data_IF_051119069206
#
_entry.id   IF_051119069206
#
_cell.length_a   1.000
_cell.length_b   1.000
_cell.length_c   1.000
_cell.angle_alpha   90.00
_cell.angle_beta   90.00
_cell.angle_gamma   90.00
#
_symmetry.space_group_name_H-M   'P 1'
#
loop_
_entity.id
_entity.type
_entity.pdbx_description
1 polymer ?
#
# COMPACT_ATOMS: atom_id res chain seq x y z
N UNK A 1 -68.28 -33.13 -26.58
CA UNK A 1 -67.64 -32.60 -25.35
C UNK A 1 -66.23 -32.17 -25.90
N UNK A 2 -66.10 -31.71 -26.15
CA UNK A 2 -64.38 -31.06 -26.78
C UNK A 2 -64.10 -29.49 -25.25
N UNK A 3 -62.81 -30.52 -24.59
CA UNK A 3 -62.26 -29.86 -23.86
C UNK A 3 -61.19 -28.64 -24.60
N UNK A 4 -61.19 -27.86 -23.71
CA UNK A 4 -60.79 -26.26 -23.82
C UNK A 4 -58.97 -26.00 -22.91
N UNK A 5 -58.03 -26.18 -23.31
CA UNK A 5 -57.15 -26.01 -22.22
C UNK A 5 -56.74 -24.79 -22.61
N UNK A 6 -56.78 -23.94 -21.23
CA UNK A 6 -56.13 -22.66 -20.95
C UNK A 6 -54.74 -22.78 -20.64
N UNK A 7 -53.98 -22.06 -21.15
CA UNK A 7 -52.42 -21.72 -20.77
C UNK A 7 -52.24 -20.34 -20.13
N UNK A 8 -51.92 -20.65 -18.53
CA UNK A 8 -51.86 -19.50 -17.85
C UNK A 8 -50.27 -19.16 -18.34
N UNK A 9 -50.29 -17.10 -18.63
CA UNK A 9 -47.99 -17.40 -18.72
C UNK A 9 -48.82 -16.63 -17.30
N UNK A 10 -47.92 -17.30 -16.47
CA UNK A 10 -47.37 -16.04 -15.43
C UNK A 10 -46.36 -14.99 -15.78
N UNK A 11 -46.79 -13.97 -15.54
CA UNK A 11 -45.82 -12.76 -16.00
C UNK A 11 -44.96 -12.88 -14.13
N UNK A 12 -43.33 -13.49 -14.68
CA UNK A 12 -42.92 -12.81 -13.43
C UNK A 12 -42.03 -11.46 -13.46
N UNK A 13 -42.75 -10.56 -12.87
CA UNK A 13 -42.57 -9.15 -12.56
C UNK A 13 -40.94 -9.21 -11.64
N UNK A 14 -39.97 -9.36 -12.66
CA UNK A 14 -38.63 -9.23 -11.87
C UNK A 14 -38.73 -7.87 -10.96
N UNK A 15 -38.79 -7.74 -9.98
CA UNK A 15 -38.37 -6.46 -8.98
C UNK A 15 -36.79 -6.51 -8.97
N UNK A 16 -36.47 -5.22 -9.92
CA UNK A 16 -35.06 -5.20 -9.50
C UNK A 16 -34.86 -4.15 -8.34
N UNK A 17 -34.52 -4.62 -7.31
CA UNK A 17 -34.10 -4.33 -6.24
C UNK A 17 -32.60 -3.60 -6.35
N UNK A 18 -32.57 -2.39 -7.06
CA UNK A 18 -31.26 -1.71 -7.14
C UNK A 18 -31.11 -1.40 -5.68
N UNK A 19 -30.03 -1.97 -5.31
CA UNK A 19 -29.38 -1.96 -3.83
C UNK A 19 -27.81 -2.58 -4.52
N UNK A 20 -26.70 -1.11 -4.91
CA UNK A 20 -25.51 -0.80 -3.97
C UNK A 20 -24.90 0.27 -5.08
N UNK A 21 -24.83 1.58 -4.18
CA UNK A 21 -23.73 2.39 -4.36
C UNK A 21 -22.67 1.66 -3.91
N UNK A 22 -21.48 1.62 -4.82
CA UNK A 22 -20.25 0.70 -4.45
C UNK A 22 -19.84 1.72 -3.64
N UNK A 23 -19.29 1.89 -2.66
CA UNK A 23 -18.54 2.18 -1.73
C UNK A 23 -17.27 2.12 -1.99
N UNK A 24 -16.45 3.35 -2.22
CA UNK A 24 -15.38 3.14 -2.36
C UNK A 24 -14.44 2.02 -1.68
N UNK A 25 -13.55 1.34 -2.06
CA UNK A 25 -12.85 0.58 -0.98
C UNK A 25 -11.47 0.90 -1.04
N UNK A 26 -11.02 2.07 -1.56
CA UNK A 26 -9.86 3.00 -1.69
C UNK A 26 -10.11 4.34 -1.53
N UNK A 27 -8.99 4.96 -0.92
CA UNK A 27 -8.60 6.37 -0.75
C UNK A 27 -7.31 6.48 -0.57
N UNK A 28 -6.53 7.45 -1.51
CA UNK A 28 -5.20 7.88 -1.83
C UNK A 28 -5.16 8.83 -2.44
N UNK A 29 -3.85 9.51 -1.73
CA UNK A 29 -3.63 11.29 -2.09
C UNK A 29 -2.51 11.10 -2.20
N UNK A 30 -1.34 11.85 -3.03
CA UNK A 30 -0.08 12.03 -3.07
C UNK A 30 0.05 13.91 -2.78
N UNK A 31 -0.68 14.76 -2.48
CA UNK A 31 -0.88 15.72 -2.16
C UNK A 31 0.06 17.12 -2.65
N UNK A 32 0.06 16.40 -4.14
CA UNK A 32 1.26 17.11 -5.19
C UNK A 32 -0.03 18.04 -5.76
N UNK A 33 -1.15 18.32 -5.41
CA UNK A 33 -2.48 19.25 -5.46
C UNK A 33 -2.13 20.41 -4.89
N UNK A 34 -1.53 20.29 -3.77
CA UNK A 34 -1.60 21.38 -2.68
C UNK A 34 -2.89 21.42 -1.93
N UNK A 35 -3.33 19.92 -2.02
CA UNK A 35 -5.08 20.17 -0.81
C UNK A 35 -4.28 18.84 -0.47
N UNK A 36 -5.64 18.68 0.79
CA UNK A 36 -5.72 17.31 1.66
C UNK A 36 -6.42 16.56 1.03
N UNK A 37 -6.82 16.36 0.05
CA UNK A 37 -8.05 15.86 -1.08
C UNK A 37 -9.11 15.52 0.22
N UNK A 38 -9.32 13.92 0.33
CA UNK A 38 -10.39 13.45 1.20
C UNK A 38 -10.01 13.39 2.94
N UNK A 39 -9.13 14.15 2.89
CA UNK A 39 -8.83 14.41 4.50
C UNK A 39 -8.59 15.86 5.09
N UNK A 40 -9.26 16.04 6.32
CA UNK A 40 -9.21 17.64 6.54
C UNK A 40 -8.65 17.17 8.10
N UNK A 41 -7.95 18.66 8.37
CA UNK A 41 -7.10 18.91 9.65
C UNK A 41 -8.35 18.54 10.93
N UNK A 42 -8.01 17.89 11.50
CA UNK A 42 -8.48 17.94 13.02
C UNK A 42 -7.59 17.59 14.05
N UNK A 43 -8.41 17.66 15.63
CA UNK A 43 -7.17 17.39 16.55
C UNK A 43 -5.85 18.28 16.51
N UNK A 44 -6.94 19.48 16.00
CA UNK A 44 -5.41 20.92 16.30
C UNK A 44 -6.21 21.57 17.01
N UNK A 45 -5.20 22.73 17.27
CA UNK A 45 -5.83 23.93 17.82
C UNK A 45 -4.25 25.12 17.58
N UNK A 46 -4.88 25.93 16.77
CA UNK A 46 -3.73 27.31 16.31
C UNK A 46 -3.22 27.84 17.86
N UNK A 47 -2.03 28.10 17.42
CA UNK A 47 -0.95 27.87 16.17
C UNK A 47 -0.78 26.94 15.40
N UNK A 48 -1.04 25.77 15.94
CA UNK A 48 -0.54 24.36 15.18
C UNK A 48 -1.26 24.17 14.33
N UNK A 49 -0.86 23.48 13.39
CA UNK A 49 -1.75 22.96 12.29
C UNK A 49 -1.76 21.78 11.37
N UNK A 50 -1.68 21.44 10.61
CA UNK A 50 -1.90 20.27 9.69
C UNK A 50 -2.56 20.80 8.39
N UNK A 51 -1.57 20.97 7.42
CA UNK A 51 -1.96 21.00 6.18
C UNK A 51 -0.86 20.47 4.81
N UNK A 52 -1.09 20.77 3.70
CA UNK A 52 -0.13 20.39 2.22
C UNK A 52 0.86 21.95 2.56
N UNK A 53 1.56 21.14 2.24
CA UNK A 53 3.24 22.75 1.77
C UNK A 53 4.30 21.80 1.17
N UNK A 54 4.71 22.19 0.30
CA UNK A 54 5.81 21.73 -1.11
C UNK A 54 5.08 20.49 -1.60
N UNK A 55 4.08 19.95 -1.62
CA UNK A 55 3.58 18.34 -2.17
C UNK A 55 2.95 17.71 -1.19
N UNK A 56 3.46 17.85 0.07
CA UNK A 56 3.41 17.27 1.45
C UNK A 56 2.52 17.28 2.70
N UNK A 57 1.56 16.59 3.38
CA UNK A 57 1.12 16.50 4.22
C UNK A 57 2.16 17.42 5.47
N UNK A 58 2.37 18.52 5.95
CA UNK A 58 2.70 18.93 6.75
C UNK A 58 1.99 18.59 8.42
N UNK A 59 1.99 18.27 9.69
CA UNK A 59 2.21 18.54 10.83
C UNK A 59 2.60 19.05 11.90
N UNK A 60 2.07 20.35 12.11
CA UNK A 60 3.57 21.22 13.02
C UNK A 60 2.49 21.77 14.16
N UNK A 61 3.46 21.11 15.35
CA UNK A 61 3.27 21.24 16.54
C UNK A 61 4.15 22.14 17.44
N UNK A 62 3.90 23.23 18.20
CA UNK A 62 4.28 24.33 18.98
C UNK A 62 3.77 24.09 19.91
N UNK A 63 4.51 23.86 21.59
CA UNK A 63 4.36 23.75 22.83
C UNK A 63 3.92 24.87 23.08
N UNK A 64 4.13 26.09 22.62
CA UNK A 64 3.57 27.42 23.23
C UNK A 64 1.53 27.77 22.67
N UNK A 65 1.48 26.65 21.93
CA UNK A 65 -0.27 26.33 21.16
C UNK A 65 -1.16 25.46 22.07
N UNK A 66 -0.25 25.01 23.32
CA UNK A 66 -0.56 23.87 23.97
C UNK A 66 -1.41 24.65 24.61
N UNK A 67 -2.78 24.43 25.38
CA UNK A 67 -3.45 25.55 26.17
C UNK A 67 -4.12 24.50 27.27
N UNK A 68 -3.24 23.54 27.71
CA UNK A 68 -4.25 22.10 28.72
C UNK A 68 -4.63 21.44 28.22
N UNK A 69 -6.09 21.81 27.16
CA UNK A 69 -6.85 21.06 26.36
C UNK A 69 -6.45 19.39 25.62
N UNK A 70 -7.11 18.84 25.35
CA UNK A 70 -6.98 17.12 24.98
C UNK A 70 -6.49 17.66 23.01
N UNK A 71 -7.11 18.95 22.84
CA UNK A 71 -7.42 19.60 21.28
C UNK A 71 -5.90 19.69 20.73
N UNK A 72 -5.70 20.68 22.00
CA UNK A 72 -4.16 21.67 21.54
C UNK A 72 -3.49 20.12 21.92
N UNK A 73 -3.03 19.33 21.99
CA UNK A 73 -2.06 18.03 22.15
C UNK A 73 -1.43 17.68 20.85
N UNK A 74 -2.59 17.66 19.87
CA UNK A 74 -3.01 17.16 18.21
C UNK A 74 -1.96 18.03 17.49
N UNK A 75 -1.99 17.53 16.51
CA UNK A 75 -2.09 18.20 15.07
C UNK A 75 -2.56 16.81 13.94
N UNK A 76 -3.32 16.96 13.51
CA UNK A 76 -4.09 15.44 12.71
C UNK A 76 -4.66 15.53 11.72
N UNK A 77 -4.53 14.62 10.80
CA UNK A 77 -5.62 14.60 9.61
C UNK A 77 -6.55 13.23 9.79
N UNK A 78 -7.57 13.59 9.80
CA UNK A 78 -8.76 12.59 9.58
C UNK A 78 -9.53 12.47 8.36
N UNK A 79 -10.40 11.69 7.93
CA UNK A 79 -11.41 11.09 7.03
C UNK A 79 -12.27 11.77 7.55
N UNK A 80 -13.61 12.38 6.44
CA UNK A 80 -14.84 12.86 6.84
C UNK A 80 -15.32 11.34 7.41
N UNK A 81 -16.42 11.86 8.32
CA UNK A 81 -17.38 10.80 8.77
C UNK A 81 -17.69 10.04 8.69
N UNK A 82 -18.39 10.09 7.22
CA UNK A 82 -19.48 9.60 6.49
C UNK A 82 -18.81 9.09 4.90
N UNK A 83 -17.72 9.31 4.96
CA UNK A 83 -16.85 8.89 3.24
C UNK A 83 -16.16 7.25 3.17
N UNK A 84 -15.51 6.75 4.04
CA UNK A 84 -15.00 6.33 4.34
C UNK A 84 -14.27 5.38 5.58
N UNK A 85 -14.75 4.31 5.33
CA UNK A 85 -15.20 3.33 6.98
C UNK A 85 -14.37 1.88 7.09
N UNK A 86 -13.45 1.40 8.14
CA UNK A 86 -13.17 -0.18 7.83
C UNK A 86 -13.73 -0.80 8.82
N UNK A 87 -14.29 -1.65 8.41
CA UNK A 87 -15.36 -2.90 9.55
C UNK A 87 -14.50 -4.25 9.68
N UNK A 88 -13.42 -4.72 8.56
CA UNK A 88 -12.64 -5.88 8.84
C UNK A 88 -11.64 -5.83 8.43
N UNK A 89 -10.99 -5.94 6.81
CA UNK A 89 -9.40 -6.18 6.95
C UNK A 89 -9.08 -4.67 5.65
N UNK A 90 -8.33 -4.35 6.72
CA UNK A 90 -7.41 -2.84 5.68
C UNK A 90 -6.16 -3.05 5.82
N UNK A 91 -5.60 -2.40 4.98
CA UNK A 91 -4.14 -1.89 4.27
C UNK A 91 -4.16 -0.27 4.82
N UNK A 92 -3.27 0.17 4.93
CA UNK A 92 -2.62 1.21 5.05
C UNK A 92 -1.37 1.88 4.68
N UNK A 93 -0.48 2.59 3.49
CA UNK A 93 0.71 2.70 3.94
C UNK A 93 0.85 4.33 3.55
N UNK A 94 1.51 5.02 3.74
CA UNK A 94 2.63 6.60 3.87
C UNK A 94 3.92 6.11 3.72
N UNK A 95 4.13 7.52 2.94
CA UNK A 95 5.31 7.52 3.22
C UNK A 95 5.33 8.63 4.61
N UNK A 96 6.42 8.36 5.54
CA UNK A 96 6.63 9.52 6.58
C UNK A 96 8.02 9.54 6.73
N UNK A 97 7.97 11.03 7.80
CA UNK A 97 9.75 11.98 7.43
C UNK A 97 9.55 12.73 8.78
N UNK A 98 9.77 12.09 10.02
CA UNK A 98 10.29 12.84 11.30
C UNK A 98 11.40 13.93 10.97
N UNK A 99 11.07 15.41 11.45
CA UNK A 99 12.11 15.83 11.33
C UNK A 99 13.27 15.38 12.19
N UNK A 100 14.65 16.10 11.74
CA UNK A 100 16.06 15.74 11.84
C UNK A 100 15.40 16.45 13.65
N UNK A 101 15.47 17.38 14.08
CA UNK A 101 15.20 18.00 15.35
C UNK A 101 14.20 17.74 16.27
N UNK A 102 13.26 16.77 15.98
CA UNK A 102 12.20 16.39 16.69
C UNK A 102 13.00 15.26 17.60
N UNK A 103 12.13 15.55 19.21
CA UNK A 103 13.36 15.10 20.35
C UNK A 103 12.58 13.73 20.20
N UNK A 104 13.98 13.13 20.69
CA UNK A 104 14.07 11.81 20.91
C UNK A 104 13.35 10.87 21.75
N UNK A 105 13.64 11.80 22.94
CA UNK A 105 13.10 11.72 24.23
C UNK A 105 11.70 11.80 24.86
N UNK A 106 11.27 11.62 23.52
CA UNK A 106 9.30 12.42 23.49
C UNK A 106 8.26 11.35 23.13
N UNK A 107 7.48 11.07 23.28
CA UNK A 107 5.71 10.64 23.04
C UNK A 107 5.28 11.01 21.77
N UNK A 108 5.26 10.83 20.40
CA UNK A 108 3.85 11.19 19.44
C UNK A 108 3.29 9.89 18.83
N UNK A 109 1.98 10.11 19.21
CA UNK A 109 1.22 9.06 18.31
C UNK A 109 1.63 9.56 16.55
N UNK A 110 1.33 8.75 15.64
CA UNK A 110 1.95 9.33 14.32
C UNK A 110 0.68 8.51 13.95
N UNK A 111 0.06 7.42 13.74
CA UNK A 111 -1.01 7.08 13.08
C UNK A 111 -1.97 6.65 14.07
N UNK A 112 -3.33 6.43 14.25
CA UNK A 112 -4.44 6.00 14.91
C UNK A 112 -5.38 4.70 14.31
N UNK A 113 -5.43 3.75 14.60
CA UNK A 113 -6.30 2.88 14.35
C UNK A 113 -7.63 3.38 15.07
N UNK A 114 -8.17 4.07 14.76
CA UNK A 114 -8.93 5.03 16.07
C UNK A 114 -11.18 3.94 15.93
N UNK A 115 -11.35 3.57 17.04
CA UNK A 115 -12.52 2.23 17.00
C UNK A 115 -13.91 3.66 17.55
N UNK A 116 -14.71 4.06 16.56
CA UNK A 116 -15.84 4.29 16.98
C UNK A 116 -17.27 3.45 16.89
N UNK A 117 -17.75 3.30 18.11
CA UNK A 117 -19.06 2.78 18.33
C UNK A 117 -20.47 3.87 18.83
N UNK A 118 -20.47 4.50 17.54
CA UNK A 118 -21.51 5.48 17.67
C UNK A 118 -22.75 5.30 18.56
N UNK A 119 -23.67 3.83 18.41
CA UNK A 119 -24.35 3.48 19.34
C UNK A 119 -24.31 3.65 20.65
N UNK A 120 -23.51 3.38 21.24
CA UNK A 120 -22.74 3.41 22.45
C UNK A 120 -21.90 4.55 22.80
N UNK A 121 -21.77 5.39 22.04
CA UNK A 121 -20.97 6.85 22.77
C UNK A 121 -19.30 6.53 23.07
N UNK A 122 -18.79 5.49 21.58
CA UNK A 122 -17.04 5.12 22.34
C UNK A 122 -16.37 5.27 20.87
N UNK A 123 -15.60 6.84 21.58
CA UNK A 123 -14.77 6.97 20.27
C UNK A 123 -13.43 6.93 21.04
N UNK A 124 -12.53 6.10 20.88
CA UNK A 124 -11.12 5.51 21.24
C UNK A 124 -10.06 4.78 20.39
N UNK A 125 -8.86 5.35 20.36
CA UNK A 125 -7.96 4.41 19.79
C UNK A 125 -7.91 2.65 20.00
N UNK A 126 -8.18 1.77 19.48
CA UNK A 126 -7.73 0.62 19.72
C UNK A 126 -6.23 0.05 19.24
N UNK A 127 -5.29 0.93 18.27
CA UNK A 127 -4.49 0.10 17.76
C UNK A 127 -3.11 1.98 17.35
N UNK A 128 -2.47 1.99 17.61
CA UNK A 128 -1.73 3.35 17.62
C UNK A 128 -0.08 3.23 17.20
N UNK A 129 0.58 3.63 15.98
CA UNK A 129 1.57 3.71 15.58
C UNK A 129 2.13 4.73 16.32
N UNK A 130 3.16 4.89 17.14
CA UNK A 130 3.97 5.96 17.95
C UNK A 130 5.29 6.19 17.48
N UNK A 131 6.44 7.41 17.58
CA UNK A 131 7.46 7.54 18.17
C UNK A 131 7.44 8.23 19.32
N UNK A 132 8.52 7.14 20.03
CA UNK A 132 8.75 7.18 21.37
C UNK A 132 9.79 6.70 22.16
N UNK A 133 10.79 7.58 22.37
CA UNK A 133 12.18 6.74 22.90
C UNK A 133 13.22 6.72 21.66
N UNK A 134 13.20 7.40 20.77
CA UNK A 134 14.15 7.24 19.45
C UNK A 134 13.40 6.02 18.82
N UNK A 135 12.55 5.55 19.11
CA UNK A 135 12.13 4.36 18.67
C UNK A 135 10.47 4.62 17.63
N UNK A 136 10.46 3.55 16.41
CA UNK A 136 9.12 3.22 16.26
C UNK A 136 8.36 2.16 17.10
N UNK A 137 6.96 2.92 18.22
CA UNK A 137 6.15 1.47 18.40
C UNK A 137 5.01 1.58 18.06
N UNK A 138 4.86 0.32 17.87
CA UNK A 138 3.08 0.33 18.28
C UNK A 138 2.36 -0.28 19.27
N UNK A 139 1.49 0.45 19.83
CA UNK A 139 0.51 0.00 21.01
C UNK A 139 -1.02 -0.45 20.42
N UNK A 140 -1.43 -1.34 21.21
CA UNK A 140 -2.88 -1.81 20.95
C UNK A 140 -3.71 -1.80 22.33
N UNK A 141 -4.76 -1.37 22.43
CA UNK A 141 -5.85 -2.14 23.42
C UNK A 141 -6.08 -3.58 23.63
N UNK A 142 -6.33 -3.97 24.60
CA UNK A 142 -6.74 -5.62 25.00
C UNK A 142 -8.55 -5.41 24.96
N UNK A 143 -8.91 -4.34 24.85
CA UNK A 143 -10.34 -4.40 25.46
C UNK A 143 -10.58 -2.80 25.16
N UNK A 144 -12.16 -2.65 25.39
CA UNK A 144 -12.51 -1.26 24.93
C UNK A 144 -12.32 -0.84 26.59
N UNK A 145 -11.99 0.57 26.62
CA UNK A 145 -11.79 1.61 27.33
C UNK A 145 -10.94 1.00 28.94
N UNK A 146 -9.94 0.24 27.90
CA UNK A 146 -8.97 -0.68 29.33
C UNK A 146 -7.16 0.08 29.43
N UNK A 147 -7.25 0.15 30.45
CA UNK A 147 -5.64 0.74 30.91
C UNK A 147 -4.58 -0.44 30.64
N UNK A 148 -5.37 -1.77 30.24
CA UNK A 148 -4.19 -2.82 29.82
C UNK A 148 -4.07 -2.35 28.81
N UNK A 149 -2.62 -2.60 28.35
CA UNK A 149 -1.65 -1.92 26.83
C UNK A 149 -0.93 -2.97 26.65
N UNK A 150 -0.69 -3.77 25.17
CA UNK A 150 0.33 -4.20 24.37
C UNK A 150 1.27 -3.54 23.73
N UNK A 151 2.24 -2.68 23.92
CA UNK A 151 3.31 -2.01 23.38
C UNK A 151 4.40 -3.17 22.82
N UNK A 152 4.77 -2.96 21.60
CA UNK A 152 6.10 -3.33 20.87
C UNK A 152 7.17 -2.36 20.50
N UNK A 153 8.18 -2.25 20.11
CA UNK A 153 8.79 -1.53 19.66
C UNK A 153 8.51 -2.68 18.11
N UNK A 154 8.99 -1.60 17.18
CA UNK A 154 8.18 -1.62 15.78
C UNK A 154 10.11 -1.67 14.77
N UNK A 155 10.00 -0.39 15.32
CA UNK A 155 11.53 -0.40 14.83
C UNK A 155 12.96 0.37 15.49
N UNK A 156 13.57 -0.23 16.23
CA UNK A 156 14.34 0.68 17.07
C UNK A 156 15.41 1.74 16.76
N UNK A 157 15.85 2.48 16.87
CA UNK A 157 16.51 3.64 16.75
C UNK A 157 16.00 4.63 15.39
N UNK A 158 14.45 4.74 15.36
CA UNK A 158 14.11 5.33 13.52
C UNK A 158 15.00 6.37 13.47
N UNK A 159 15.14 6.44 12.54
CA UNK A 159 16.05 7.21 11.35
C UNK A 159 15.04 8.69 11.42
N UNK A 160 15.52 9.95 11.90
CA UNK A 160 14.86 10.94 11.52
C UNK A 160 15.43 11.65 10.56
N UNK A 161 14.94 12.79 9.85
CA UNK A 161 15.09 13.47 8.72
C UNK A 161 15.54 13.23 7.23
N UNK A 162 14.49 11.70 6.88
CA UNK A 162 14.60 10.95 6.11
C UNK A 162 13.42 10.64 5.33
N UNK A 163 12.71 10.44 4.38
CA UNK A 163 12.02 9.37 4.30
C UNK A 163 11.76 8.08 4.67
N UNK A 164 10.83 7.38 5.44
CA UNK A 164 10.23 5.87 5.13
C UNK A 164 9.05 5.48 5.18
N UNK A 165 9.28 4.67 4.24
CA UNK A 165 7.79 4.20 4.19
C UNK A 165 7.09 2.64 5.06
N UNK A 166 5.88 3.00 5.31
CA UNK A 166 4.91 2.54 6.71
C UNK A 166 3.99 2.12 5.48
N UNK A 167 3.72 0.57 6.13
CA UNK A 167 2.53 -0.20 5.40
C UNK A 167 2.47 -0.97 6.84
N UNK A 168 0.61 -0.41 7.30
CA UNK A 168 -0.06 -1.43 8.32
C UNK A 168 -1.08 -2.25 7.56
N UNK A 169 -1.00 -3.35 8.10
CA UNK A 169 -1.91 -4.37 7.58
C UNK A 169 -2.80 -4.55 9.28
N UNK A 170 -4.46 -5.14 8.89
CA UNK A 170 -4.98 -5.52 10.51
C UNK A 170 -6.38 -6.16 9.60
N UNK A 171 -6.62 -6.85 10.42
CA UNK A 171 -7.76 -7.48 11.21
C UNK A 171 -8.69 -7.05 11.92
N UNK A 172 -9.50 -6.73 11.87
CA UNK A 172 -10.41 -6.54 12.83
C UNK A 172 -11.43 -8.30 13.04
N UNK A 173 -11.19 -8.59 14.79
CA UNK A 173 -12.03 -9.46 14.85
C UNK A 173 -12.57 -9.20 16.32
N UNK A 174 -13.32 -10.17 16.92
CA UNK A 174 -13.87 -10.82 17.97
C UNK A 174 -13.55 -12.06 18.12
N UNK A 175 -12.89 -12.98 17.16
CA UNK A 175 -13.42 -14.21 17.52
C UNK A 175 -11.36 -15.13 17.47
N UNK A 176 -10.98 -14.33 17.33
CA UNK A 176 -9.25 -14.78 17.63
C UNK A 176 -8.89 -15.08 16.49
N UNK A 177 -9.20 -14.36 15.02
CA UNK A 177 -9.23 -14.46 13.56
C UNK A 177 -7.99 -12.97 13.31
N UNK A 178 -8.55 -12.10 13.93
CA UNK A 178 -7.69 -10.71 13.50
C UNK A 178 -6.19 -10.93 13.68
N UNK A 179 -5.44 -10.03 13.18
CA UNK A 179 -4.25 -9.97 12.95
C UNK A 179 -3.55 -8.19 12.84
N UNK A 180 -2.49 -7.65 13.27
CA UNK A 180 -1.46 -6.89 13.05
C UNK A 180 -0.42 -6.97 12.46
N UNK A 181 -0.48 -6.14 11.25
CA UNK A 181 1.60 -6.45 10.36
C UNK A 181 1.68 -4.81 10.56
N UNK A 182 2.67 -4.72 10.27
CA UNK A 182 3.89 -3.35 10.36
C UNK A 182 4.71 -3.69 9.17
N UNK A 183 5.31 -3.35 8.32
CA UNK A 183 6.29 -2.92 7.60
C UNK A 183 6.97 -1.74 7.67
N UNK A 184 8.27 -1.63 7.33
CA UNK A 184 9.30 -0.64 7.53
C UNK A 184 10.03 -0.35 6.52
N UNK A 185 9.95 0.17 5.20
CA UNK A 185 10.99 0.23 4.17
C UNK A 185 10.75 -1.27 3.67
N UNK A 186 9.63 -1.54 3.55
CA UNK A 186 9.83 -3.04 2.67
C UNK A 186 9.79 -4.36 3.62
N UNK A 187 10.14 -3.91 4.62
CA UNK A 187 10.63 -5.42 5.76
C UNK A 187 9.23 -5.15 6.73
N UNK A 188 8.73 -6.69 6.80
CA UNK A 188 8.03 -6.86 7.80
C UNK A 188 8.59 -6.56 9.08
N UNK A 189 8.32 -6.04 10.22
CA UNK A 189 9.02 -5.15 11.05
C UNK A 189 8.11 -6.12 12.55
N UNK A 190 6.70 -5.68 12.47
CA UNK A 190 5.94 -6.36 13.49
C UNK A 190 4.91 -6.98 12.93
N UNK A 191 4.40 -8.35 13.68
CA UNK A 191 3.37 -9.47 13.29
C UNK A 191 3.01 -9.81 14.44
N UNK A 192 1.23 -9.99 14.78
CA UNK A 192 0.75 -10.60 15.24
C UNK A 192 -0.50 -10.95 14.96
N UNK A 193 -0.92 -12.26 15.51
CA UNK A 193 -1.80 -13.00 14.58
C UNK A 193 -2.63 -13.79 15.65
N UNK A 194 -3.83 -13.96 15.09
CA UNK A 194 -4.70 -14.89 15.76
C UNK A 194 -5.09 -14.22 17.16
N UNK A 195 -5.55 -12.69 16.95
CA UNK A 195 -5.77 -12.12 18.41
C UNK A 195 -7.43 -11.12 17.79
N UNK A 196 -8.12 -10.85 19.12
CA UNK A 196 -9.25 -10.25 19.07
C UNK A 196 -8.42 -8.83 18.82
N UNK A 197 -9.19 -7.92 18.15
CA UNK A 197 -8.66 -6.36 17.56
C UNK A 197 -9.71 -5.67 17.13
N UNK A 198 -9.75 -4.76 17.57
CA UNK A 198 -10.94 -3.75 17.57
C UNK A 198 -11.92 -4.12 18.60
N UNK A 199 -12.49 -3.05 18.61
CA UNK A 199 -14.14 -2.97 19.58
C UNK A 199 -15.37 -2.71 18.80
N UNK A 200 -16.59 -2.96 19.99
CA UNK A 200 -18.03 -2.74 19.30
C UNK A 200 -18.35 -4.39 18.84
N UNK A 201 -19.66 -4.03 18.21
CA UNK A 201 -20.33 -5.25 17.43
C UNK A 201 -19.74 -6.07 16.15
N UNK A 202 -19.48 -6.83 16.31
CA UNK A 202 -19.05 -7.65 15.80
C UNK A 202 -19.99 -9.27 14.89
N UNK A 203 -20.41 -8.98 13.49
CA UNK A 203 -21.42 -9.86 12.77
C UNK A 203 -20.79 -11.43 12.76
N UNK A 204 -21.91 -12.46 12.55
CA UNK A 204 -21.66 -14.01 12.62
C UNK A 204 -20.49 -13.96 11.87
N UNK A 205 -20.41 -13.13 10.49
CA UNK A 205 -18.79 -13.17 9.61
C UNK A 205 -17.58 -12.48 10.38
N UNK A 206 -17.74 -11.95 11.77
CA UNK A 206 -16.72 -11.62 12.35
C UNK A 206 -16.31 -10.33 11.73
N UNK A 207 -17.04 -9.72 11.42
CA UNK A 207 -17.07 -7.86 10.77
C UNK A 207 -17.91 -7.34 11.24
N UNK A 208 -17.76 -6.04 11.69
CA UNK A 208 -18.10 -4.89 12.56
C UNK A 208 -19.55 -4.75 12.04
N UNK A 209 -20.23 -4.09 12.91
CA UNK A 209 -22.10 -4.09 12.38
C UNK A 209 -22.49 -2.71 13.07
N UNK A 210 -23.57 -1.66 12.53
CA UNK A 210 -24.26 -1.48 13.60
C UNK A 210 -23.94 -0.08 14.38
N UNK A 211 -23.36 0.29 13.44
CA UNK A 211 -22.52 1.61 13.78
C UNK A 211 -21.24 1.43 14.76
N UNK A 212 -20.43 0.38 14.57
CA UNK A 212 -19.00 0.01 14.68
C UNK A 212 -18.62 0.10 13.59
N UNK A 213 -17.15 0.86 13.41
CA UNK A 213 -16.51 0.80 12.37
C UNK A 213 -15.02 1.42 13.01
N UNK A 214 -14.01 1.42 11.90
CA UNK A 214 -12.94 2.05 12.75
C UNK A 214 -12.14 2.96 11.29
N UNK A 215 -11.96 4.24 11.84
CA UNK A 215 -11.28 5.03 10.71
C UNK A 215 -9.71 5.87 10.77
N UNK A 216 -9.21 5.97 9.99
CA UNK A 216 -7.82 6.75 10.44
C UNK A 216 -7.48 7.56 10.53
N UNK A 217 -6.89 8.03 11.50
CA UNK A 217 -6.14 9.08 11.88
C UNK A 217 -4.69 9.08 11.73
N UNK A 218 -4.16 10.36 10.74
CA UNK A 218 -2.67 10.66 10.40
C UNK A 218 -2.24 11.42 10.80
N UNK A 219 -1.02 11.59 11.49
CA UNK A 219 -0.46 13.19 12.26
C UNK A 219 0.06 13.23 13.85
N UNK A 220 0.18 13.89 14.40
CA UNK A 220 1.25 13.68 15.59
C UNK A 220 -0.30 14.20 16.86
N UNK A 221 0.13 13.20 17.77
CA UNK A 221 -1.00 13.38 19.26
C UNK A 221 0.47 12.96 20.08
N UNK A 222 0.82 14.34 20.76
CA UNK A 222 2.12 14.75 21.71
C UNK A 222 0.97 14.11 23.59
N UNK A 223 0.58 13.01 23.73
CA UNK A 223 -0.10 13.31 24.61
C UNK A 223 0.90 13.50 26.14
N UNK A 224 2.07 13.42 26.17
CA UNK A 224 3.06 13.00 26.93
C UNK A 224 3.15 14.65 27.67
N UNK A 225 2.47 15.25 28.33
CA UNK A 225 2.44 16.79 28.98
C UNK A 225 3.40 16.70 29.67
N UNK A 226 4.75 15.87 30.11
CA UNK A 226 5.39 16.28 31.01
C UNK A 226 6.74 16.30 30.50
N UNK A 227 6.74 15.74 29.10
CA UNK A 227 7.96 16.00 28.21
C UNK A 227 8.13 17.49 27.49
N UNK A 228 7.01 18.07 27.38
CA UNK A 228 6.98 19.41 27.01
C UNK A 228 7.77 20.19 27.02
N UNK A 229 9.00 20.88 26.20
CA UNK A 229 9.87 21.85 26.18
C UNK A 229 9.03 23.45 26.23
N UNK A 230 9.84 24.38 26.81
CA UNK A 230 9.82 25.76 26.25
C UNK A 230 10.06 25.96 25.06
N UNK A 231 9.20 26.48 24.07
CA UNK A 231 9.35 26.67 22.68
C UNK A 231 9.92 25.43 21.81
N UNK A 232 9.32 24.19 22.28
CA UNK A 232 9.57 23.18 21.29
C UNK A 232 8.58 23.05 20.58
N UNK A 233 8.81 23.10 19.32
CA UNK A 233 8.44 22.50 17.71
C UNK A 233 8.34 21.13 17.68
N UNK A 234 7.76 20.55 17.06
CA UNK A 234 7.63 18.95 16.92
C UNK A 234 7.11 19.15 15.14
N UNK A 235 7.88 18.23 14.05
CA UNK A 235 7.30 18.68 12.92
C UNK A 235 7.41 17.35 12.15
N UNK A 236 6.16 16.96 11.81
CA UNK A 236 6.69 15.44 10.91
C UNK A 236 5.33 15.45 9.76
N UNK A 237 6.38 15.30 8.67
CA UNK A 237 5.79 15.32 7.23
C UNK A 237 5.02 13.59 6.75
N UNK A 238 4.10 13.92 6.17
CA UNK A 238 3.07 12.33 5.33
C UNK A 238 2.86 12.89 4.15
N UNK A 239 3.19 11.96 3.25
CA UNK A 239 2.98 11.88 1.85
C UNK A 239 2.61 10.06 1.36
N UNK A 240 1.90 10.08 -0.45
CA UNK A 240 1.82 8.97 -0.57
C UNK A 240 0.85 8.29 0.31
N UNK A 241 -0.71 8.68 1.09
CA UNK A 241 -1.30 8.16 2.04
C UNK A 241 -2.31 7.68 0.84
N UNK A 242 -2.26 5.95 1.32
CA UNK A 242 -3.24 5.10 0.87
C UNK A 242 -4.25 4.11 1.71
N UNK A 243 -5.36 4.38 1.75
CA UNK A 243 -6.13 3.49 2.65
C UNK A 243 -7.06 3.14 1.79
N UNK A 244 -6.69 1.31 1.98
CA UNK A 244 -7.41 0.26 1.36
C UNK A 244 -8.17 -0.88 2.11
N UNK A 245 -9.67 -1.26 1.89
CA UNK A 245 -10.44 -2.41 2.66
C UNK A 245 -10.49 -3.25 1.26
N UNK A 246 -9.99 -4.52 2.07
CA UNK A 246 -9.96 -5.65 1.19
C UNK A 246 -8.71 -6.31 1.57
N UNK A 247 -8.38 -7.74 0.50
CA UNK A 247 -7.81 -8.68 0.78
C UNK A 247 -6.49 -8.26 0.13
N UNK A 248 -5.47 -8.71 0.36
CA UNK A 248 -3.89 -8.56 -0.62
C UNK A 248 -3.46 -7.27 -1.19
N UNK A 249 -3.59 -6.59 0.00
CA UNK A 249 -3.69 -4.96 -0.04
C UNK A 249 -2.30 -4.36 -0.20
N UNK A 250 -1.68 -5.50 -0.27
CA UNK A 250 -0.09 -4.25 -0.02
C UNK A 250 0.53 -3.87 -0.93
N UNK A 251 0.48 -4.44 -2.28
CA UNK A 251 0.93 -3.39 -3.63
C UNK A 251 -0.46 -2.41 -3.85
N UNK A 252 -1.24 -2.69 -3.20
CA UNK A 252 -2.58 -1.02 -3.41
C UNK A 252 -1.74 0.28 -2.60
N UNK A 253 -1.15 -0.41 -1.25
CA UNK A 253 -1.18 0.82 -0.36
C UNK A 253 0.59 1.28 -0.33
N UNK A 254 1.62 0.29 -1.09
CA UNK A 254 2.99 0.47 -0.80
C UNK A 254 3.03 1.77 -1.42
N UNK A 255 3.60 3.07 -0.20
CA UNK A 255 3.77 4.57 -0.94
C UNK A 255 5.25 4.62 -1.45
N UNK A 256 6.07 3.40 -1.59
CA UNK A 256 7.35 3.60 -2.19
C UNK A 256 7.17 4.23 -3.63
N UNK A 257 7.95 5.43 -4.34
CA UNK A 257 7.91 5.56 -5.55
C UNK A 257 8.48 4.52 -6.31
N UNK A 258 7.29 4.36 -7.33
CA UNK A 258 7.35 3.11 -8.69
C UNK A 258 8.71 3.37 -8.82
N UNK A 259 10.01 2.62 -8.79
CA UNK A 259 11.33 2.62 -8.93
C UNK A 259 11.22 2.31 -10.64
N UNK A 260 11.82 3.61 -11.33
CA UNK A 260 11.47 3.40 -12.54
C UNK A 260 13.27 2.67 -13.40
N UNK A 261 12.61 1.66 -13.82
CA UNK A 261 14.17 0.87 -14.71
C UNK A 261 14.23 0.98 -16.14
N UNK A 262 15.59 0.67 -16.19
CA UNK A 262 16.20 0.48 -18.05
C UNK A 262 16.67 -0.83 -17.63
N UNK A 263 15.57 -1.57 -18.57
CA UNK A 263 15.95 -3.40 -18.29
C UNK A 263 16.76 -3.90 -19.48
N UNK A 264 18.25 -3.91 -19.69
CA UNK A 264 18.91 -4.28 -20.81
C UNK A 264 19.53 -5.52 -20.41
N UNK A 265 19.59 -6.21 -21.21
CA UNK A 265 20.49 -7.84 -21.96
C UNK A 265 22.00 -8.48 -21.47
N UNK A 266 22.26 -8.78 -20.34
CA UNK A 266 23.49 -9.02 -19.73
C UNK A 266 24.59 -9.51 -21.15
N UNK A 267 24.15 -10.36 -21.95
CA UNK A 267 24.84 -10.72 -22.71
C UNK A 267 25.17 -10.00 -24.26
N UNK A 268 24.00 -8.85 -24.32
CA UNK A 268 23.93 -7.89 -25.51
C UNK A 268 23.51 -6.75 -24.94
N UNK A 269 24.03 -5.84 -23.74
CA UNK A 269 23.49 -4.49 -23.47
C UNK A 269 23.70 -3.65 -24.33
N UNK A 270 23.73 -3.63 -25.58
CA UNK A 270 22.79 -2.96 -26.60
C UNK A 270 21.91 -2.85 -26.71
N UNK A 271 21.17 -4.33 -25.71
CA UNK A 271 19.51 -4.41 -26.47
C UNK A 271 18.77 -4.28 -24.73
N UNK A 272 17.55 -3.76 -24.71
CA UNK A 272 16.91 -3.31 -23.81
C UNK A 272 15.43 -4.10 -24.16
N UNK A 273 14.46 -4.82 -22.66
CA UNK A 273 13.38 -5.43 -22.96
C UNK A 273 12.44 -3.64 -23.59
N UNK A 274 11.93 -3.71 -24.44
CA UNK A 274 10.86 -2.93 -25.32
C UNK A 274 9.22 -3.42 -25.45
N UNK A 275 8.59 -2.44 -24.73
CA UNK A 275 7.22 -2.73 -24.81
C UNK A 275 6.40 -2.03 -25.88
N UNK A 276 7.19 -2.09 -27.10
CA UNK A 276 6.79 -1.37 -28.36
C UNK A 276 5.66 -0.14 -28.11
N UNK A 277 5.08 0.55 -29.30
CA UNK A 277 4.67 1.53 -29.25
C UNK A 277 3.29 1.72 -28.71
N UNK A 278 3.24 0.44 -28.87
CA UNK A 278 1.59 0.53 -28.54
C UNK A 278 1.18 0.32 -26.74
N UNK A 279 0.01 0.60 -26.54
CA UNK A 279 0.10 0.46 -24.74
C UNK A 279 -1.79 -0.09 -25.01
N UNK A 280 -1.94 -1.71 -25.55
CA UNK A 280 -2.62 -2.61 -25.21
C UNK A 280 -2.28 -4.06 -24.99
N UNK A 281 -3.62 -4.86 -24.77
CA UNK A 281 -3.47 -6.12 -24.37
C UNK A 281 -2.96 -7.05 -25.75
N UNK A 282 -2.09 -8.23 -25.32
CA UNK A 282 -1.32 -8.31 -26.02
C UNK A 282 -0.61 -8.25 -27.22
N UNK A 283 0.07 -6.62 -26.97
CA UNK A 283 0.90 -6.29 -27.64
C UNK A 283 2.52 -6.74 -27.48
N UNK A 284 3.09 -7.77 -28.54
CA UNK A 284 4.48 -8.34 -28.34
C UNK A 284 5.72 -7.15 -27.64
N UNK A 285 6.14 -8.19 -26.58
CA UNK A 285 7.58 -7.30 -25.78
C UNK A 285 8.71 -8.00 -26.76
N UNK A 286 9.44 -7.36 -27.31
CA UNK A 286 10.60 -7.71 -27.62
C UNK A 286 11.99 -7.00 -26.98
N UNK A 287 13.09 -7.40 -27.65
CA UNK A 287 14.41 -6.85 -27.77
C UNK A 287 14.39 -5.38 -28.74
N UNK A 288 15.21 -4.58 -28.12
CA UNK A 288 15.40 -3.15 -29.30
C UNK A 288 16.66 -2.68 -28.93
N UNK A 289 17.34 -1.65 -29.51
CA UNK A 289 18.26 -1.44 -29.82
C UNK A 289 18.15 -0.09 -28.31
N UNK A 290 18.92 -0.19 -27.76
CA UNK A 290 19.20 0.19 -25.73
C UNK A 290 18.96 1.74 -25.93
N UNK A 291 18.02 2.34 -25.20
CA UNK A 291 17.55 3.70 -25.59
C UNK A 291 17.23 4.15 -23.96
N UNK A 292 18.04 4.64 -22.94
CA UNK A 292 17.43 4.81 -21.36
C UNK A 292 16.35 5.97 -21.93
N UNK A 293 16.45 6.63 -22.42
CA UNK A 293 15.58 7.66 -22.64
C UNK A 293 14.14 7.23 -23.65
N UNK A 294 14.51 5.96 -24.22
CA UNK A 294 12.97 5.65 -24.91
C UNK A 294 12.10 5.09 -23.94
N UNK A 295 10.81 5.99 -24.13
CA UNK A 295 9.46 5.54 -22.88
C UNK A 295 9.21 4.25 -22.92
N UNK A 296 9.62 3.77 -24.45
CA UNK A 296 8.80 1.63 -24.29
C UNK A 296 9.87 1.01 -23.45
N UNK A 297 11.39 1.47 -23.68
CA UNK A 297 12.54 0.86 -22.18
C UNK A 297 12.06 1.18 -21.06
N UNK A 298 11.43 1.92 -20.88
CA UNK A 298 11.29 2.30 -18.99
C UNK A 298 10.14 1.48 -18.48
N UNK A 299 10.34 1.37 -17.44
CA UNK A 299 9.77 -0.30 -16.69
C UNK A 299 9.51 0.21 -14.89
N UNK A 300 7.90 1.02 -14.59
CA UNK A 300 8.04 0.88 -13.37
C UNK A 300 7.98 -0.71 -12.49
N UNK A 301 8.67 -0.44 -11.85
CA UNK A 301 8.90 -1.91 -10.58
C UNK A 301 7.66 -1.93 -9.75
N UNK A 302 6.83 -2.44 -9.90
CA UNK A 302 5.35 -2.83 -8.72
C UNK A 302 5.20 -3.64 -8.04
N UNK A 303 5.64 -3.62 -6.89
CA UNK A 303 5.71 -4.40 -5.76
C UNK A 303 4.22 -5.49 -5.80
N UNK A 304 4.67 -6.67 -5.50
CA UNK A 304 2.89 -7.58 -5.75
C UNK A 304 3.03 -8.28 -4.28
N UNK A 305 3.75 -7.85 -3.32
CA UNK A 305 3.95 -8.72 -2.36
C UNK A 305 4.77 -9.41 -1.95
N UNK A 306 5.33 -10.54 -1.21
CA UNK A 306 6.51 -11.43 -1.07
C UNK A 306 7.51 -11.69 -1.95
N UNK A 307 7.88 -10.29 -2.12
CA UNK A 307 9.17 -10.53 -2.91
C UNK A 307 8.96 -10.65 -4.41
N UNK A 308 7.95 -10.61 -5.16
CA UNK A 308 7.54 -10.44 -6.67
C UNK A 308 7.16 -9.28 -7.02
N UNK A 309 7.19 -8.80 -8.11
CA UNK A 309 7.22 -7.56 -9.26
C UNK A 309 6.02 -7.62 -9.86
N UNK A 310 5.36 -6.36 -10.39
CA UNK A 310 5.24 -6.36 -11.67
C UNK A 310 6.13 -4.88 -12.50
N UNK A 311 6.21 -5.26 -13.70
CA UNK A 311 6.95 -4.37 -14.84
C UNK A 311 6.11 -3.64 -15.41
N UNK A 312 5.89 -2.45 -15.38
CA UNK A 312 4.72 -2.04 -15.91
C UNK A 312 5.19 -0.42 -16.69
N UNK A 313 4.49 -0.57 -18.33
CA UNK A 313 5.48 0.23 -18.88
C UNK A 313 4.96 1.67 -18.83
N UNK A 314 6.16 2.48 -18.57
CA UNK A 314 6.13 3.38 -18.44
C UNK A 314 5.10 4.46 -19.32
N UNK A 315 4.27 5.43 -18.04
CA UNK A 315 2.99 6.15 -18.30
C UNK A 315 2.18 5.17 -19.18
N UNK A 316 1.92 4.05 -18.74
CA UNK A 316 0.54 2.90 -19.53
C UNK A 316 0.11 2.80 -17.95
N UNK A 317 -1.14 1.56 -18.62
CA UNK A 317 -1.50 0.75 -17.25
C UNK A 317 -1.34 -0.65 -17.61
N UNK A 318 0.11 -0.96 -18.31
CA UNK A 318 0.24 -2.26 -18.82
C UNK A 318 1.46 -2.99 -18.57
N UNK A 319 1.57 -4.25 -18.26
CA UNK A 319 2.49 -4.46 -17.59
C UNK A 319 2.80 -6.29 -18.27
N UNK A 320 4.24 -6.13 -18.09
CA UNK A 320 4.94 -7.25 -18.88
C UNK A 320 3.92 -9.02 -18.44
N UNK A 321 3.67 -9.85 -19.00
CA UNK A 321 2.75 -10.90 -18.77
C UNK A 321 3.31 -12.27 -19.41
N UNK A 322 3.40 -13.42 -19.00
CA UNK A 322 3.54 -14.23 -19.54
C UNK A 322 2.70 -15.16 -19.66
N UNK A 323 1.42 -14.70 -19.71
CA UNK A 323 0.31 -15.74 -20.66
C UNK A 323 -0.30 -16.68 -19.44
N UNK A 324 -0.95 -17.55 -19.21
CA UNK A 324 -1.72 -18.16 -18.43
C UNK A 324 -1.31 -19.73 -18.26
N UNK A 325 -0.09 -20.04 -19.61
CA UNK A 325 0.98 -21.07 -19.54
C UNK A 325 2.39 -20.99 -18.82
N UNK A 326 3.21 -21.92 -19.46
CA UNK A 326 4.28 -22.33 -19.04
C UNK A 326 5.14 -23.17 -19.55
N UNK A 327 5.99 -22.73 -20.49
CA UNK A 327 6.58 -23.66 -21.54
C UNK A 327 7.67 -22.97 -22.08
N UNK A 328 8.48 -23.22 -22.81
CA UNK A 328 9.97 -22.86 -23.39
C UNK A 328 9.22 -22.62 -24.89
N UNK A 329 9.17 -21.49 -25.02
CA UNK A 329 9.09 -20.41 -26.18
C UNK A 329 7.58 -19.16 -26.16
N UNK A 330 6.82 -19.67 -24.79
CA UNK A 330 5.27 -19.22 -24.64
C UNK A 330 5.74 -17.49 -25.03
N UNK A 331 5.12 -17.11 -25.62
CA UNK A 331 5.64 -15.71 -25.64
C UNK A 331 5.02 -14.61 -24.24
N UNK A 332 5.93 -13.87 -24.53
CA UNK A 332 6.28 -12.57 -23.13
C UNK A 332 5.07 -11.08 -24.33
N UNK A 333 3.81 -10.73 -23.82
CA UNK A 333 3.29 -9.72 -24.19
C UNK A 333 2.84 -8.17 -23.01
N UNK A 334 2.24 -7.24 -23.30
CA UNK A 334 1.59 -6.83 -22.55
C UNK A 334 0.40 -6.83 -22.13
N UNK A 335 -0.25 -6.86 -20.67
CA UNK A 335 -1.42 -7.13 -20.12
C UNK A 335 -2.01 -5.98 -19.35
N UNK A 336 -3.30 -5.86 -19.43
CA UNK A 336 -3.49 -4.76 -18.55
C UNK A 336 -2.98 -5.49 -16.85
N UNK A 337 -2.51 -4.62 -16.29
CA UNK A 337 -2.14 -4.50 -15.00
C UNK A 337 -3.08 -4.90 -14.06
N UNK A 338 -2.91 -5.50 -13.09
CA UNK A 338 -3.76 -6.39 -12.24
C UNK A 338 -3.10 -6.86 -11.36
N UNK A 339 -3.55 -6.98 -9.41
CA UNK A 339 -2.63 -7.28 -8.85
C UNK A 339 -2.65 -8.46 -8.47
N UNK A 340 -4.00 -9.33 -8.57
CA UNK A 340 -4.21 -10.69 -8.59
C UNK A 340 -3.71 -11.44 -9.68
N UNK A 341 -3.42 -10.87 -11.31
CA UNK A 341 -3.16 -11.29 -11.84
C UNK A 341 -1.44 -12.03 -11.93
N UNK A 342 -1.37 -13.28 -11.79
CA UNK A 342 0.44 -13.84 -11.14
C UNK A 342 1.04 -14.25 -12.25
N UNK A 343 0.17 -14.14 -13.46
CA UNK A 343 1.17 -13.96 -14.65
C UNK A 343 2.08 -12.69 -15.35
N UNK A 344 2.05 -11.66 -14.60
CA UNK A 344 2.59 -10.52 -14.53
C UNK A 344 3.31 -10.56 -13.38
N UNK A 345 3.40 -11.99 -12.34
CA UNK A 345 4.28 -11.32 -10.88
C UNK A 345 5.28 -11.85 -11.23
N UNK A 346 6.39 -11.46 -11.39
CA UNK A 346 8.21 -11.65 -11.31
C UNK A 346 8.59 -11.63 -10.14
N UNK A 347 9.23 -12.68 -10.00
CA UNK A 347 10.49 -12.74 -8.88
C UNK A 347 11.74 -12.57 -9.62
N UNK A 348 12.34 -11.54 -8.65
CA UNK A 348 13.54 -10.68 -9.21
C UNK A 348 15.10 -11.44 -8.41
N UNK A 349 15.24 -12.75 -9.16
CA UNK A 349 16.17 -13.75 -8.43
C UNK A 349 17.89 -12.80 -9.10
N UNK A 350 18.49 -12.50 -8.18
CA UNK A 350 19.61 -12.23 -8.08
C UNK A 350 20.76 -13.23 -8.23
N UNK A 351 21.72 -13.41 -9.71
CA UNK A 351 22.75 -14.24 -9.89
C UNK A 351 24.01 -14.04 -9.57
N UNK A 352 24.44 -12.69 -10.24
CA UNK A 352 26.11 -12.29 -10.44
C UNK A 352 25.90 -11.29 -10.98
N UNK A 353 27.65 -10.38 -10.32
CA UNK A 353 27.62 -8.61 -11.49
C UNK A 353 26.24 -7.96 -11.28
N UNK A 354 25.26 -8.13 -10.37
CA UNK A 354 24.41 -7.34 -10.23
C UNK A 354 23.09 -7.96 -11.51
N UNK A 355 23.29 -8.87 -12.31
CA UNK A 355 22.40 -9.18 -12.72
C UNK A 355 21.02 -10.20 -12.32
N UNK A 356 20.25 -10.71 -12.90
CA UNK A 356 18.93 -10.93 -12.32
C UNK A 356 18.32 -11.46 -13.28
N UNK A 357 17.70 -12.75 -12.88
CA UNK A 357 16.52 -13.02 -13.49
C UNK A 357 15.01 -12.66 -13.00
N UNK A 358 13.75 -13.09 -14.20
CA UNK A 358 12.70 -12.74 -13.66
C UNK A 358 11.94 -14.08 -14.08
N UNK A 359 11.42 -14.77 -12.32
CA UNK A 359 11.28 -16.00 -12.73
C UNK A 359 9.56 -15.78 -12.20
N UNK A 360 8.75 -16.43 -13.26
CA UNK A 360 7.03 -15.98 -12.85
C UNK A 360 6.54 -17.03 -11.48
N UNK A 361 5.47 -16.05 -11.04
CA UNK A 361 5.19 -16.40 -9.74
C UNK A 361 4.13 -17.55 -9.57
N UNK A 362 3.51 -18.24 -10.74
CA UNK A 362 2.56 -19.03 -10.60
C UNK A 362 3.74 -20.21 -11.49
N UNK A 363 4.73 -20.13 -11.87
CA UNK A 363 5.23 -21.26 -12.75
C UNK A 363 7.44 -21.19 -12.26
N UNK A 364 7.67 -20.95 -11.05
CA UNK A 364 9.04 -20.54 -10.89
C UNK A 364 9.91 -21.08 -11.81
N UNK A 365 10.00 -22.17 -12.66
CA UNK A 365 10.70 -22.81 -13.13
C UNK A 365 11.02 -22.67 -14.36
N UNK A 366 10.15 -21.15 -14.69
CA UNK A 366 10.14 -20.61 -16.25
C UNK A 366 10.86 -18.93 -15.78
N UNK A 367 11.67 -18.30 -16.70
CA UNK A 367 11.93 -17.33 -16.56
C UNK A 367 12.04 -16.81 -17.86
N UNK A 368 11.88 -15.08 -17.76
CA UNK A 368 12.10 -14.41 -19.23
C UNK A 368 13.67 -14.54 -19.93
N UNK A 369 13.58 -14.93 -21.15
CA UNK A 369 14.31 -15.06 -21.58
C UNK A 369 14.62 -14.45 -22.85
N UNK A 370 15.39 -13.76 -23.28
CA UNK A 370 16.19 -12.81 -24.35
C UNK A 370 16.62 -13.29 -25.48
N UNK A 371 16.59 -15.03 -25.67
CA UNK A 371 17.14 -15.37 -26.65
C UNK A 371 18.72 -15.01 -26.68
N UNK A 372 19.04 -15.86 -27.85
CA UNK A 372 20.73 -15.95 -27.77
C UNK A 372 21.72 -14.86 -28.55
N UNK A 373 20.70 -14.02 -28.77
CA UNK A 373 21.63 -12.63 -29.85
C UNK A 373 21.21 -11.74 -29.01
N UNK A 374 21.32 -10.39 -29.54
CA UNK A 374 20.32 -9.01 -29.08
C UNK A 374 20.35 -9.00 -30.68
N UNK A 375 19.33 -8.07 -31.39
CA UNK A 375 18.54 -7.95 -32.29
C UNK A 375 17.50 -6.97 -32.14
N UNK A 376 17.16 -5.84 -32.88
CA UNK A 376 15.98 -5.32 -33.39
C UNK A 376 14.58 -5.90 -33.25
N UNK A 377 13.57 -6.39 -32.66
CA UNK A 377 12.27 -6.87 -32.68
C UNK A 377 12.68 -8.13 -32.42
N UNK A 378 13.66 -8.75 -31.62
CA UNK A 378 13.87 -10.08 -31.13
C UNK A 378 12.98 -10.65 -30.67
N UNK A 379 12.41 -11.39 -30.36
CA UNK A 379 11.24 -11.70 -29.70
C UNK A 379 12.04 -12.11 -28.21
N UNK A 380 10.96 -11.63 -27.19
CA UNK A 380 11.50 -12.55 -25.90
C UNK A 380 10.15 -13.45 -25.49
N UNK A 381 10.41 -14.22 -24.27
CA UNK A 381 9.97 -15.63 -24.39
C UNK A 381 10.01 -15.88 -22.76
N UNK A 382 8.90 -16.92 -22.11
CA UNK A 382 9.37 -17.84 -21.47
C UNK A 382 10.25 -19.47 -21.69
N UNK A 383 11.16 -19.31 -21.06
CA UNK A 383 12.13 -20.39 -20.79
C UNK A 383 12.37 -21.57 -19.51
N UNK A 384 12.64 -22.20 -19.00
CA UNK A 384 12.86 -22.71 -18.33
C UNK A 384 14.13 -22.79 -17.75
N UNK A 385 14.30 -21.83 -16.21
CA UNK A 385 14.94 -21.16 -15.64
C UNK A 385 16.67 -22.16 -15.10
N UNK A 386 17.49 -21.57 -15.85
CA UNK A 386 18.89 -21.68 -15.59
C UNK A 386 19.65 -20.57 -15.10
N UNK A 387 20.33 -20.56 -13.88
CA UNK A 387 21.41 -19.89 -13.63
C UNK A 387 22.38 -19.33 -14.39
N UNK A 388 23.16 -20.65 -15.27
CA UNK A 388 24.42 -20.36 -16.04
C UNK A 388 23.63 -20.30 -17.24
N UNK A 389 22.27 -19.73 -17.42
CA UNK A 389 21.74 -19.25 -19.08
C UNK A 389 21.66 -18.08 -19.11
N UNK A 390 22.84 -17.14 -19.78
CA UNK A 390 23.20 -16.46 -19.59
C UNK A 390 21.72 -15.01 -20.66
N UNK A 391 20.82 -15.65 -21.37
CA UNK A 391 19.98 -15.30 -21.97
C UNK A 391 18.41 -14.51 -20.94
N UNK A 392 18.90 -15.28 -19.62
CA UNK A 392 17.49 -14.94 -19.12
C UNK A 392 18.56 -13.79 -18.03
N UNK A 393 19.41 -13.51 -18.19
CA UNK A 393 20.44 -12.18 -16.75
C UNK A 393 20.11 -11.08 -17.74
N UNK A 394 19.39 -10.05 -16.72
CA UNK A 394 19.27 -8.95 -17.15
C UNK A 394 19.67 -8.12 -16.21
N UNK A 395 20.18 -6.75 -16.60
CA UNK A 395 21.01 -5.44 -15.47
C UNK A 395 19.56 -4.40 -15.81
N UNK A 396 19.35 -4.22 -14.41
CA UNK A 396 17.95 -3.17 -14.04
C UNK A 396 19.47 -2.21 -13.66
N UNK A 397 19.28 -0.89 -14.74
CA UNK A 397 19.31 0.54 -14.41
C UNK A 397 18.29 1.44 -13.99
N UNK A 398 18.40 1.97 -12.60
CA UNK A 398 17.36 2.82 -11.96
C UNK A 398 17.85 4.41 -12.90
N UNK A 399 16.33 4.69 -12.90
CA UNK A 399 16.33 6.34 -13.51
C UNK A 399 15.79 7.05 -12.78
N UNK A 400 16.67 8.19 -12.67
CA UNK A 400 16.04 9.47 -11.93
C UNK A 400 14.98 9.75 -12.43
#
# INVERSE_FOLDING_TARGET
MSFLTFKIKIIILGLFVFSNVYANDLISHDFNDGKLGSYFECTSKAPNFTRVESGRVITHWYEKGYDGTRTSKGTEACTPLDDFKSTKETWLGFTINIEENHATDTESGIAQIFQFVDNSDIFTWTGMLKYEQGDLTFVRRSANNTSSQVQRVVEANFTKGEDHQIIIHYILSANNTGKIEIWVDNVLKYGHYNINFGFGNFNRSDSQYDDTYVELKFGQYNYAVDEYRNNEERIIYYDNMTWYNGTDGYSVVDPSPSKLFHITKFNASEFAIDGNNDSENGQNVYLWSSRSNNNNQKWYEVDRGNGYYSYQKYETGYCIDGGNGADNGQNIYLWQCEDNNQNQHWKKVYIKANTYHLTKRNAPLYAIDGNNTGNDGQNIYLWKARDTNQNQQWVFKELD
#
